data_IF_702304077462
#
_entry.id   IF_702304077462
#
_cell.length_a   1.000
_cell.length_b   1.000
_cell.length_c   1.000
_cell.angle_alpha   90.00
_cell.angle_beta   90.00
_cell.angle_gamma   90.00
#
_symmetry.space_group_name_H-M   'P 1'
#
loop_
_entity.id
_entity.type
_entity.pdbx_description
1 polymer ?
#
# COMPACT_ATOMS: atom_id res chain seq x y z
N UNK A 1 -26.93 44.72 -57.86
CA UNK A 1 -25.89 44.07 -58.09
C UNK A 1 -25.24 43.84 -56.93
N UNK A 2 -25.75 44.09 -55.44
CA UNK A 2 -25.36 44.03 -54.36
C UNK A 2 -25.41 42.55 -53.42
N UNK A 3 -26.99 42.25 -53.62
CA UNK A 3 -27.19 40.69 -53.40
C UNK A 3 -26.18 39.41 -53.23
N UNK A 4 -25.54 39.96 -54.77
CA UNK A 4 -24.76 38.43 -55.15
C UNK A 4 -23.35 38.66 -54.49
N UNK A 5 -22.55 40.14 -53.88
CA UNK A 5 -21.57 40.15 -53.39
C UNK A 5 -21.86 40.16 -52.16
N UNK A 6 -22.94 40.85 -51.30
CA UNK A 6 -22.86 40.07 -49.72
C UNK A 6 -23.04 38.85 -49.57
N UNK A 7 -23.62 38.01 -50.23
CA UNK A 7 -23.61 36.99 -50.24
C UNK A 7 -22.27 35.88 -50.75
N UNK A 8 -21.29 36.36 -51.42
CA UNK A 8 -20.18 36.04 -51.21
C UNK A 8 -19.21 36.34 -50.44
N UNK A 9 -19.21 37.87 -49.99
CA UNK A 9 -18.28 38.03 -48.68
C UNK A 9 -19.23 36.97 -47.18
N UNK A 10 -20.17 36.54 -46.94
CA UNK A 10 -20.44 35.75 -45.99
C UNK A 10 -19.94 34.73 -46.57
N UNK A 11 -20.02 34.10 -47.66
CA UNK A 11 -19.61 32.56 -48.15
C UNK A 11 -18.08 32.73 -47.66
N UNK A 12 -17.34 33.97 -47.79
CA UNK A 12 -15.50 33.82 -47.97
C UNK A 12 -15.67 34.09 -46.13
N UNK A 13 -16.42 35.13 -45.48
CA UNK A 13 -15.87 35.06 -43.67
C UNK A 13 -16.52 33.67 -43.32
N UNK A 14 -17.11 32.65 -43.73
CA UNK A 14 -17.79 31.32 -43.46
C UNK A 14 -16.73 30.48 -43.57
N UNK A 15 -15.88 30.50 -44.40
CA UNK A 15 -15.05 29.56 -44.82
C UNK A 15 -13.91 30.01 -44.38
N UNK A 16 -13.22 31.27 -44.26
CA UNK A 16 -11.96 31.82 -43.27
C UNK A 16 -12.33 31.46 -41.17
N UNK A 17 -13.61 31.13 -41.38
CA UNK A 17 -13.85 31.15 -39.87
C UNK A 17 -13.80 29.50 -39.30
N UNK A 18 -14.04 28.29 -40.83
CA UNK A 18 -14.21 27.34 -40.51
C UNK A 18 -12.76 26.59 -40.75
N UNK A 19 -12.03 27.39 -41.71
CA UNK A 19 -10.59 26.99 -41.57
C UNK A 19 -9.56 27.60 -40.23
N UNK A 20 -9.75 28.75 -39.86
CA UNK A 20 -9.22 28.57 -38.64
C UNK A 20 -9.73 27.73 -37.46
N UNK A 21 -10.98 27.60 -37.12
CA UNK A 21 -11.69 25.85 -36.77
C UNK A 21 -10.81 24.96 -36.86
N UNK A 22 -10.78 24.46 -38.18
CA UNK A 22 -9.93 23.78 -38.84
C UNK A 22 -8.53 23.59 -37.71
N UNK A 23 -7.42 24.57 -38.09
CA UNK A 23 -6.41 24.78 -37.65
C UNK A 23 -6.22 24.81 -35.47
N UNK A 24 -7.17 25.35 -35.43
CA UNK A 24 -7.16 25.12 -33.49
C UNK A 24 -7.55 23.14 -33.43
N UNK A 25 -8.37 22.79 -34.16
CA UNK A 25 -8.47 21.17 -33.83
C UNK A 25 -7.43 20.66 -34.27
N UNK A 26 -6.94 20.47 -35.09
CA UNK A 26 -5.46 20.30 -36.10
C UNK A 26 -4.11 20.22 -34.45
N UNK A 27 -3.79 21.45 -33.56
CA UNK A 27 -3.42 21.83 -32.64
C UNK A 27 -3.50 21.10 -31.66
N UNK A 28 -4.85 20.78 -30.89
CA UNK A 28 -5.42 19.95 -30.03
C UNK A 28 -5.26 18.89 -30.26
N UNK A 29 -5.06 18.26 -31.22
CA UNK A 29 -5.40 16.92 -31.43
C UNK A 29 -3.82 16.46 -31.72
N UNK A 30 -2.91 17.37 -31.91
CA UNK A 30 -1.32 17.24 -32.04
C UNK A 30 -1.00 17.17 -30.66
N UNK A 31 -1.49 17.87 -29.73
CA UNK A 31 -1.52 18.29 -28.18
C UNK A 31 -1.71 16.69 -27.45
N UNK A 32 -2.69 16.45 -27.88
CA UNK A 32 -3.61 14.98 -27.30
C UNK A 32 -3.04 13.87 -27.85
N UNK A 33 -2.35 14.02 -28.77
CA UNK A 33 -1.35 12.72 -29.22
C UNK A 33 0.17 12.45 -28.80
N UNK A 34 0.49 14.10 -28.33
CA UNK A 34 1.69 14.03 -27.75
C UNK A 34 1.91 13.73 -26.09
N UNK A 35 0.67 13.80 -25.15
CA UNK A 35 0.06 13.90 -23.65
C UNK A 35 -0.27 12.54 -23.65
N UNK A 36 -0.80 11.38 -24.61
CA UNK A 36 -0.88 10.38 -24.80
C UNK A 36 0.52 9.41 -24.97
N UNK A 37 1.45 9.67 -25.79
CA UNK A 37 3.10 9.52 -25.63
C UNK A 37 3.80 9.40 -24.82
N UNK A 38 3.75 10.93 -24.16
CA UNK A 38 4.18 10.99 -22.49
C UNK A 38 3.69 10.05 -21.66
N UNK A 39 2.30 9.71 -21.53
CA UNK A 39 1.54 9.02 -20.70
C UNK A 39 2.07 7.21 -20.80
N UNK A 40 2.34 7.04 -22.10
CA UNK A 40 2.69 5.83 -22.38
C UNK A 40 3.91 5.71 -21.60
N UNK A 41 4.68 6.43 -21.72
CA UNK A 41 6.69 6.75 -21.51
C UNK A 41 6.30 6.53 -20.03
N UNK A 42 5.74 7.19 -19.39
CA UNK A 42 5.65 6.86 -18.02
C UNK A 42 4.88 5.72 -17.19
N UNK A 43 4.14 5.33 -18.01
CA UNK A 43 3.87 3.86 -17.44
C UNK A 43 4.42 2.57 -17.75
N UNK A 44 5.52 3.09 -18.78
CA UNK A 44 6.72 1.83 -18.91
C UNK A 44 7.54 2.23 -18.36
N UNK A 45 8.11 3.43 -17.88
CA UNK A 45 9.32 3.75 -16.66
C UNK A 45 8.74 3.28 -15.55
N UNK A 46 7.44 2.92 -14.90
CA UNK A 46 6.94 2.54 -13.69
C UNK A 46 6.83 1.07 -13.49
N UNK A 47 6.69 0.92 -15.24
CA UNK A 47 6.43 -0.99 -14.79
C UNK A 47 8.46 -1.57 -14.89
N UNK A 48 8.97 -1.15 -15.12
CA UNK A 48 10.49 -1.14 -15.23
C UNK A 48 10.88 -1.14 -13.68
N UNK A 49 10.27 0.13 -13.00
CA UNK A 49 10.67 0.11 -11.61
C UNK A 49 10.13 -0.62 -10.72
N UNK A 50 10.41 -2.02 -10.77
CA UNK A 50 9.02 -2.58 -10.03
C UNK A 50 8.68 -2.43 -8.86
N UNK A 51 9.34 -2.09 -8.04
CA UNK A 51 10.16 -1.70 -6.53
C UNK A 51 11.09 -0.63 -6.07
N UNK A 52 9.96 0.19 -5.11
CA UNK A 52 10.46 1.06 -4.57
C UNK A 52 11.37 0.61 -3.89
N UNK A 53 13.00 1.15 -3.56
CA UNK A 53 13.60 0.87 -2.53
C UNK A 53 13.80 1.43 -1.47
N UNK A 54 12.96 2.60 -1.15
CA UNK A 54 12.08 3.13 0.02
C UNK A 54 10.52 3.10 0.10
N UNK A 55 10.20 3.07 1.27
CA UNK A 55 8.62 3.68 1.52
C UNK A 55 8.56 4.69 1.69
N UNK A 56 7.77 5.49 0.66
CA UNK A 56 7.43 6.44 0.39
C UNK A 56 5.83 6.36 0.98
N UNK A 57 5.28 6.98 2.54
CA UNK A 57 4.45 7.00 3.13
C UNK A 57 3.22 8.17 2.24
N UNK A 58 3.81 9.36 1.35
CA UNK A 58 3.09 10.25 0.85
C UNK A 58 2.19 9.81 -0.45
N UNK A 59 3.19 8.80 -1.34
CA UNK A 59 2.74 7.76 -2.54
C UNK A 59 1.59 7.04 -2.16
N UNK A 60 1.83 5.69 -0.72
CA UNK A 60 1.17 5.06 -0.46
C UNK A 60 -0.02 5.65 -0.21
N UNK A 61 -0.40 6.63 0.39
CA UNK A 61 -1.58 7.79 1.11
C UNK A 61 -2.39 8.03 -0.30
N UNK A 62 -1.85 8.23 -1.05
CA UNK A 62 -1.95 9.18 -2.64
C UNK A 62 -2.61 7.58 -2.93
N UNK A 63 -2.43 6.63 -3.37
CA UNK A 63 -3.10 5.70 -3.80
C UNK A 63 -4.04 4.59 -3.26
N UNK A 64 -3.53 4.24 -2.16
CA UNK A 64 -4.72 3.71 -1.04
C UNK A 64 -5.61 4.55 -0.53
N UNK A 65 -7.00 4.38 -0.56
CA UNK A 65 -8.11 4.47 0.15
C UNK A 65 -8.37 4.01 1.71
N UNK A 66 -8.25 2.32 1.70
CA UNK A 66 -8.81 1.81 2.99
C UNK A 66 -7.93 0.34 3.29
N UNK A 67 -7.06 0.27 4.40
CA UNK A 67 -6.43 -1.14 4.71
C UNK A 67 -7.70 -2.19 6.11
N UNK A 68 -8.06 -3.22 5.10
CA UNK A 68 -8.21 -4.12 6.43
C UNK A 68 -7.27 -5.06 6.85
N UNK A 69 -7.33 -5.34 8.13
CA UNK A 69 -6.35 -6.47 8.70
C UNK A 69 -7.54 -7.46 9.25
N UNK A 70 -7.55 -8.63 9.13
CA UNK A 70 -8.31 -9.94 9.47
C UNK A 70 -8.94 -10.17 7.92
N UNK A 71 -9.23 -11.24 7.94
CA UNK A 71 -10.34 -11.51 6.69
C UNK A 71 -10.87 -12.52 6.89
N UNK A 72 -11.57 -13.73 6.09
CA UNK A 72 -12.19 -14.78 5.89
C UNK A 72 -11.98 -15.53 5.17
N UNK A 73 -10.72 -16.66 5.34
CA UNK A 73 -10.39 -17.67 4.09
C UNK A 73 -11.50 -17.78 3.09
N UNK A 74 -11.06 -18.87 2.12
CA UNK A 74 -11.79 -19.36 1.33
C UNK A 74 -12.76 -20.41 1.70
N UNK A 75 -12.48 -21.18 2.91
CA UNK A 75 -12.63 -22.24 3.80
C UNK A 75 -13.92 -21.86 4.50
N UNK A 76 -13.88 -19.90 5.03
CA UNK A 76 -15.31 -19.26 5.38
C UNK A 76 -14.63 -18.91 7.37
N UNK A 77 -13.29 -19.70 7.54
CA UNK A 77 -12.58 -19.05 8.74
C UNK A 77 -11.84 -17.82 9.30
N UNK A 78 -11.83 -17.32 10.50
CA UNK A 78 -11.26 -15.79 10.52
C UNK A 78 -9.69 -15.74 10.43
N UNK A 79 -8.90 -14.96 9.91
CA UNK A 79 -7.76 -15.57 9.43
C UNK A 79 -6.89 -13.96 9.86
N UNK A 80 -6.80 -13.67 11.20
CA UNK A 80 -5.74 -12.05 11.30
C UNK A 80 -4.46 -11.88 10.39
N UNK A 81 -4.29 -12.90 9.52
CA UNK A 81 -2.94 -12.46 8.80
C UNK A 81 -3.13 -11.83 7.27
N UNK A 82 -4.84 -12.19 6.79
CA UNK A 82 -5.14 -11.05 5.49
C UNK A 82 -4.86 -10.24 5.96
N UNK A 83 -4.10 -9.31 4.95
CA UNK A 83 -4.11 -7.94 4.52
C UNK A 83 -4.82 -7.82 3.24
N UNK A 84 -5.91 -7.01 3.22
CA UNK A 84 -6.83 -6.34 1.97
C UNK A 84 -6.33 -4.76 1.93
N UNK A 85 -5.72 -4.67 0.73
CA UNK A 85 -5.73 -2.84 0.45
C UNK A 85 -7.10 -2.83 -0.56
N UNK A 86 -7.41 -1.61 -0.01
CA UNK A 86 -8.74 -0.88 -1.31
C UNK A 86 -7.68 0.40 -1.87
N UNK A 87 -8.04 0.63 -3.14
CA UNK A 87 -7.28 1.53 -3.86
C UNK A 87 -7.89 2.49 -4.33
N UNK A 88 -8.08 3.62 -4.31
CA UNK A 88 -8.99 5.01 -4.56
C UNK A 88 -9.38 4.65 -6.37
N UNK A 89 -9.00 4.08 -6.74
CA UNK A 89 -9.47 3.51 -7.99
C UNK A 89 -10.48 2.76 -7.81
N UNK A 90 -10.88 1.79 -6.68
CA UNK A 90 -11.97 0.79 -6.49
C UNK A 90 -11.49 -0.46 -6.15
N UNK A 91 -10.32 -0.79 -6.69
CA UNK A 91 -9.74 -2.28 -6.58
C UNK A 91 -9.41 -2.44 -5.28
N UNK A 92 -9.35 -3.76 -5.14
CA UNK A 92 -9.00 -4.45 -4.01
C UNK A 92 -7.97 -5.87 -4.43
N UNK A 93 -7.00 -5.64 -3.18
CA UNK A 93 -6.07 -6.77 -3.70
C UNK A 93 -5.62 -7.33 -2.26
N UNK A 94 -5.62 -8.28 -1.76
CA UNK A 94 -5.52 -9.39 -0.51
C UNK A 94 -4.24 -10.05 -0.77
N UNK A 95 -3.64 -9.64 0.22
CA UNK A 95 -2.11 -10.70 0.38
C UNK A 95 -2.13 -11.58 2.08
N UNK A 96 -1.10 -12.49 1.93
CA UNK A 96 -1.33 -13.45 3.33
C UNK A 96 -0.16 -12.33 4.41
N UNK A 97 -0.62 -12.02 5.22
CA UNK A 97 0.64 -11.38 5.95
C UNK A 97 2.04 -11.55 6.60
N UNK A 98 1.90 -13.24 6.71
CA UNK A 98 2.59 -14.34 6.85
C UNK A 98 4.04 -13.69 6.17
N UNK A 99 3.71 -13.83 4.79
CA UNK A 99 4.31 -14.21 3.98
C UNK A 99 6.13 -12.47 4.03
N UNK A 100 5.50 -11.78 4.73
CA UNK A 100 6.31 -10.70 4.98
C UNK A 100 6.84 -9.88 6.36
N UNK A 101 6.42 -11.84 7.06
CA UNK A 101 7.47 -11.51 8.19
C UNK A 101 8.67 -12.46 8.63
N UNK A 102 9.67 -11.69 8.52
CA UNK A 102 10.81 -13.10 9.03
C UNK A 102 10.97 -14.16 10.14
N UNK A 103 12.04 -15.00 10.36
CA UNK A 103 11.62 -16.09 11.50
C UNK A 103 11.75 -14.74 12.40
N UNK A 104 11.37 -14.95 13.74
CA UNK A 104 11.70 -14.63 14.47
C UNK A 104 13.12 -15.02 15.16
N UNK A 105 13.99 -14.52 15.97
CA UNK A 105 15.39 -14.72 16.48
C UNK A 105 15.44 -15.84 17.48
N UNK A 106 14.15 -16.15 18.06
CA UNK A 106 14.29 -17.15 19.37
C UNK A 106 12.91 -18.37 19.05
N UNK A 107 12.84 -18.67 17.38
CA UNK A 107 12.12 -19.33 17.34
C UNK A 107 12.76 -20.35 16.99
N UNK A 108 13.04 -21.61 18.45
CA UNK A 108 13.84 -23.26 18.39
C UNK A 108 13.93 -23.45 17.01
N UNK A 109 15.39 -23.79 16.56
CA UNK A 109 15.36 -25.16 15.14
C UNK A 109 14.88 -26.10 15.33
N UNK A 110 13.98 -26.76 14.46
CA UNK A 110 12.96 -27.69 14.23
C UNK A 110 14.42 -28.47 13.75
N UNK A 111 15.65 -28.72 14.55
CA UNK A 111 15.94 -29.85 13.55
C UNK A 111 14.82 -31.50 14.18
N UNK A 112 14.75 -31.77 12.92
CA UNK A 112 14.08 -33.21 12.87
C UNK A 112 14.13 -34.38 13.11
N UNK A 113 15.76 -34.44 14.24
CA UNK A 113 16.54 -35.18 14.56
C UNK A 113 17.04 -34.99 15.85
N UNK A 114 15.89 -34.59 16.98
CA UNK A 114 16.50 -35.04 18.49
C UNK A 114 15.29 -35.18 19.43
N UNK A 115 15.10 -36.49 20.08
CA UNK A 115 13.91 -36.74 20.74
C UNK A 115 14.09 -35.85 21.87
N UNK A 116 12.61 -35.96 22.22
CA UNK A 116 12.21 -35.05 23.39
C UNK A 116 12.61 -35.75 24.78
N UNK A 117 13.21 -34.39 25.46
CA UNK A 117 13.83 -33.99 26.78
C UNK A 117 12.72 -32.91 27.26
N UNK A 118 11.73 -33.46 27.69
CA UNK A 118 11.07 -32.78 28.91
C UNK A 118 11.19 -33.13 29.81
N UNK A 119 11.94 -32.03 30.47
CA UNK A 119 12.63 -32.25 32.13
C UNK A 119 11.07 -32.62 32.99
N UNK A 120 11.54 -33.82 33.67
CA UNK A 120 10.20 -34.03 34.56
C UNK A 120 10.51 -33.03 35.78
N UNK A 121 9.57 -32.47 36.17
CA UNK A 121 8.94 -31.07 37.08
C UNK A 121 8.92 -32.06 38.40
N UNK A 122 9.96 -32.85 39.03
CA UNK A 122 9.82 -33.36 40.78
C UNK A 122 9.00 -32.42 41.35
N UNK A 123 7.38 -33.16 41.74
CA UNK A 123 6.52 -32.40 42.85
C UNK A 123 7.60 -32.53 44.00
N UNK A 124 7.93 -31.66 44.62
CA UNK A 124 7.26 -32.16 46.40
C UNK A 124 7.34 -30.49 47.09
N UNK A 125 6.53 -30.15 47.69
CA UNK A 125 5.87 -29.42 48.92
C UNK A 125 7.07 -28.66 49.80
N UNK A 126 6.87 -27.29 49.89
CA UNK A 126 6.84 -26.61 50.94
C UNK A 126 7.14 -24.66 51.36
N UNK A 127 6.37 -24.16 50.99
CA UNK A 127 6.14 -22.54 51.87
C UNK A 127 7.27 -22.50 52.50
N UNK A 128 6.72 -20.87 51.88
CA UNK A 128 7.58 -19.52 52.57
C UNK A 128 6.98 -18.48 51.89
N UNK A 129 5.61 -18.32 52.33
CA UNK A 129 4.98 -17.21 52.48
C UNK A 129 6.03 -16.00 52.93
N UNK A 130 6.36 -15.22 51.98
CA UNK A 130 6.63 -13.58 52.33
C UNK A 130 5.08 -12.93 51.90
N UNK A 131 4.42 -12.58 53.16
CA UNK A 131 3.31 -11.70 52.78
C UNK A 131 4.09 -9.84 52.99
N UNK A 132 3.12 -9.18 51.93
CA UNK A 132 3.52 -8.03 52.08
C UNK A 132 2.12 -7.11 52.05
N UNK A 133 1.76 -6.19 52.74
CA UNK A 133 0.26 -6.42 53.16
C UNK A 133 -0.11 -4.91 52.03
N UNK A 134 -1.07 -4.69 51.36
CA UNK A 134 -1.88 -3.84 50.66
C UNK A 134 -2.50 -3.02 51.58
N UNK A 135 -2.14 -2.06 51.84
CA UNK A 135 -2.56 -0.46 52.55
C UNK A 135 -3.51 0.36 51.49
N UNK A 136 -4.65 0.42 51.39
CA UNK A 136 -5.48 1.39 50.96
C UNK A 136 -4.77 2.91 51.22
N UNK A 137 -4.55 4.04 50.60
CA UNK A 137 -5.06 5.27 50.41
C UNK A 137 -4.41 6.74 49.40
N UNK A 138 -5.02 7.07 48.90
CA UNK A 138 -4.83 8.29 48.29
C UNK A 138 -3.62 8.41 47.36
N UNK A 139 -4.59 8.01 45.74
CA UNK A 139 -3.13 9.06 44.74
C UNK A 139 -4.27 8.71 43.32
N UNK A 140 -5.17 10.07 43.94
CA UNK A 140 -5.74 10.36 42.57
C UNK A 140 -4.95 11.11 41.32
N UNK A 141 -4.42 10.18 40.38
CA UNK A 141 -4.09 11.39 39.35
C UNK A 141 -4.83 10.69 37.90
N UNK A 142 -6.22 11.09 37.93
CA UNK A 142 -6.80 10.78 36.51
C UNK A 142 -6.05 11.86 35.61
N UNK A 143 -5.41 10.96 34.87
CA UNK A 143 -5.11 11.67 33.57
C UNK A 143 -5.33 10.41 32.59
N UNK A 144 -6.24 11.54 31.83
CA UNK A 144 -6.98 11.22 30.25
C UNK A 144 -5.66 10.78 29.22
N UNK A 145 -5.70 10.33 28.78
CA UNK A 145 -4.52 9.81 27.29
C UNK A 145 -4.84 8.63 26.54
N UNK A 146 -5.08 9.50 25.73
CA UNK A 146 -5.80 8.38 23.83
C UNK A 146 -4.21 7.97 23.74
N UNK A 147 -4.42 6.32 23.93
CA UNK A 147 -2.55 5.72 23.38
C UNK A 147 -3.29 5.63 21.97
N UNK A 148 -2.93 5.96 20.93
CA UNK A 148 -2.77 5.56 19.76
C UNK A 148 -1.55 4.96 19.84
N UNK A 149 -1.50 3.56 19.62
CA UNK A 149 -0.64 2.59 19.76
C UNK A 149 0.28 2.73 18.26
N UNK A 150 1.26 3.43 18.00
CA UNK A 150 1.82 4.06 16.74
C UNK A 150 2.76 2.68 16.87
N UNK A 151 2.28 1.38 15.73
CA UNK A 151 3.27 0.60 15.47
C UNK A 151 3.38 0.61 13.97
N UNK A 152 4.45 1.48 14.00
CA UNK A 152 4.69 1.69 12.53
C UNK A 152 6.32 1.42 12.29
N UNK A 153 7.17 0.16 12.89
CA UNK A 153 8.14 -0.30 12.91
C UNK A 153 8.40 -1.53 11.54
N UNK A 154 8.42 -1.23 10.43
CA UNK A 154 8.58 -1.85 8.85
C UNK A 154 10.02 -1.86 8.86
N UNK A 155 11.21 -2.69 9.73
CA UNK A 155 12.74 -2.60 8.74
C UNK A 155 12.23 -3.25 7.83
N UNK A 156 12.66 -3.34 6.36
CA UNK A 156 12.52 -3.85 4.72
C UNK A 156 14.31 -3.85 4.57
N UNK A 157 14.48 -4.65 5.27
CA UNK A 157 15.98 -4.66 4.47
C UNK A 157 15.86 -5.96 2.99
N UNK A 158 16.04 -4.86 1.61
CA UNK A 158 16.57 -5.70 0.52
C UNK A 158 17.91 -6.96 0.43
N UNK A 159 17.83 -8.00 0.32
CA UNK A 159 18.62 -8.82 0.25
C UNK A 159 18.53 -8.66 -1.65
N UNK A 160 19.82 -8.34 -2.28
CA UNK A 160 19.47 -8.46 -3.89
C UNK A 160 20.63 -9.83 -3.87
N UNK A 161 20.24 -10.48 -4.61
CA UNK A 161 20.72 -12.09 -4.63
C UNK A 161 21.41 -11.39 -6.17
N UNK A 162 22.60 -11.99 -6.25
CA UNK A 162 23.62 -11.69 -7.73
C UNK A 162 23.22 -13.18 -8.28
N UNK A 163 22.88 -13.23 -9.50
CA UNK A 163 22.76 -14.20 -10.65
C UNK A 163 23.85 -14.83 -10.94
N UNK A 164 24.76 -15.18 -10.69
CA UNK A 164 25.89 -16.09 -11.36
C UNK A 164 25.69 -16.83 -12.68
N UNK A 165 25.98 -16.25 -13.65
CA UNK A 165 26.29 -17.32 -14.99
C UNK A 165 27.12 -18.03 -15.09
N UNK A 166 26.68 -19.14 -15.51
CA UNK A 166 27.78 -20.11 -16.33
C UNK A 166 27.45 -19.92 -17.95
#
# INVERSE_FOLDING_TARGET
>A
MDIYQDKYNEIAISKEKLLAEKRTLEVTLTDEKALKKRLEGFKKLLESNKYLEEFDRAVFESIVDKIIIGGTNDEGEIDPAIITVIYKTGKKDSQDGRLFKSRRKNAKEVNEETGGKLYPQSSNEVNNLYSYPIDNTAALMVLAGNRYHHIFGVSIFSKSTKMESQ
#
